data_IF_646069564255
#
_entry.id   IF_646069564255
#
_cell.length_a   1.000
_cell.length_b   1.000
_cell.length_c   1.000
_cell.angle_alpha   90.00
_cell.angle_beta   90.00
_cell.angle_gamma   90.00
#
_symmetry.space_group_name_H-M   'P 1'
#
loop_
_entity.id
_entity.type
_entity.pdbx_description
1 polymer ?
#
# COMPACT_ATOMS: atom_id res chain seq x y z
N UNK A 1 21.09 -5.54 9.59
CA UNK A 1 20.24 -6.01 8.84
C UNK A 1 19.58 -4.37 7.81
N UNK A 2 19.05 -3.24 8.67
CA UNK A 2 18.27 -2.42 8.12
C UNK A 2 19.98 -0.81 8.18
N UNK A 3 19.72 -0.27 6.91
CA UNK A 3 20.56 1.08 7.29
C UNK A 3 19.90 1.80 6.52
N UNK A 4 19.25 2.94 6.99
CA UNK A 4 18.64 3.97 6.02
C UNK A 4 18.34 4.74 7.57
N UNK A 5 17.88 6.57 6.60
CA UNK A 5 17.54 7.21 6.90
C UNK A 5 15.61 7.70 7.28
N UNK A 6 15.35 7.79 8.32
CA UNK A 6 13.93 8.21 8.21
C UNK A 6 13.31 9.59 8.97
N UNK A 7 12.20 10.02 8.42
CA UNK A 7 12.03 11.17 9.31
C UNK A 7 11.54 10.71 10.69
N UNK A 8 11.45 11.49 12.11
CA UNK A 8 11.07 11.14 13.01
C UNK A 8 9.73 10.87 13.04
N UNK A 9 9.23 9.51 13.76
CA UNK A 9 7.88 9.46 13.84
C UNK A 9 6.79 10.57 14.48
N UNK A 10 7.58 11.36 15.35
CA UNK A 10 6.77 13.13 16.05
C UNK A 10 6.80 14.09 15.16
N UNK A 11 7.52 13.83 13.64
CA UNK A 11 7.92 14.73 13.40
C UNK A 11 6.42 15.57 12.93
N UNK A 12 6.38 17.25 13.31
CA UNK A 12 5.16 18.05 12.58
C UNK A 12 4.71 17.83 11.01
N UNK A 13 6.15 18.11 9.95
CA UNK A 13 5.98 17.89 9.26
C UNK A 13 5.96 16.07 8.15
N UNK A 14 6.35 15.72 9.07
CA UNK A 14 5.99 14.37 8.97
C UNK A 14 4.48 13.41 9.02
N UNK A 15 3.76 14.31 9.56
CA UNK A 15 2.82 13.98 9.89
C UNK A 15 1.42 14.86 9.18
N UNK A 16 1.81 16.01 8.69
CA UNK A 16 1.44 17.01 7.34
C UNK A 16 1.74 16.30 6.29
N UNK A 17 2.62 15.65 5.60
CA UNK A 17 2.86 15.37 4.71
C UNK A 17 2.16 13.83 4.55
N UNK A 18 1.90 13.28 5.59
CA UNK A 18 1.00 11.86 5.81
C UNK A 18 -0.22 12.20 5.72
N UNK A 19 -0.45 12.77 6.29
CA UNK A 19 -1.96 13.93 6.24
C UNK A 19 -2.31 13.83 4.44
N UNK A 20 -1.60 14.44 3.65
CA UNK A 20 -1.58 15.06 2.61
C UNK A 20 -1.93 13.82 1.50
N UNK A 21 -1.02 12.26 1.60
CA UNK A 21 -0.53 11.19 1.09
C UNK A 21 -2.10 10.35 1.35
N UNK A 22 -2.57 10.51 2.72
CA UNK A 22 -3.86 9.35 3.15
C UNK A 22 -5.11 10.57 2.31
N UNK A 23 -5.28 11.79 2.15
CA UNK A 23 -6.02 12.58 1.36
C UNK A 23 -6.93 12.11 -0.05
N UNK A 24 -5.02 11.75 0.01
CA UNK A 24 -5.41 11.80 -2.08
C UNK A 24 -5.57 10.53 -1.96
N UNK A 25 -5.14 9.23 -1.37
CA UNK A 25 -5.00 7.98 -1.31
C UNK A 25 -6.83 7.51 -1.54
N UNK A 26 -7.28 8.28 -0.27
CA UNK A 26 -8.84 7.96 0.05
C UNK A 26 -9.47 8.28 -0.87
N UNK A 27 -9.08 9.63 -1.88
CA UNK A 27 -10.14 9.78 -2.73
C UNK A 27 -9.87 9.23 -3.68
N UNK A 28 -8.75 8.46 -3.94
CA UNK A 28 -8.41 7.25 -5.08
C UNK A 28 -9.15 6.07 -5.21
N UNK A 29 -10.34 5.89 -6.37
CA UNK A 29 -11.17 4.79 -6.42
C UNK A 29 -10.23 3.72 -6.15
N UNK A 30 -9.31 3.52 -7.57
CA UNK A 30 -8.25 2.52 -7.48
C UNK A 30 -7.73 1.42 -6.26
N UNK A 31 -7.62 2.72 -5.58
CA UNK A 31 -6.86 2.67 -4.00
C UNK A 31 -8.14 2.03 -2.83
N UNK A 32 -9.27 3.05 -2.79
CA UNK A 32 -10.18 2.33 -1.95
C UNK A 32 -10.71 0.64 -2.39
N UNK A 33 -10.72 0.69 -4.24
CA UNK A 33 -11.41 -0.83 -4.24
C UNK A 33 -10.70 -1.62 -3.96
N UNK A 34 -9.34 -1.95 -4.38
CA UNK A 34 -7.53 -2.40 -3.96
C UNK A 34 -7.59 -2.67 -2.11
N UNK A 35 -7.54 -1.77 -1.58
CA UNK A 35 -7.13 -1.57 -0.53
C UNK A 35 -8.25 -1.81 0.94
N UNK A 36 -9.40 -1.13 0.53
CA UNK A 36 -10.80 -1.57 1.48
C UNK A 36 -10.38 -0.82 2.88
N UNK A 37 -9.86 -0.20 3.34
CA UNK A 37 -8.85 0.46 4.54
C UNK A 37 -10.19 0.86 5.30
N UNK A 38 -9.33 -0.05 6.51
CA UNK A 38 -10.34 0.63 7.45
C UNK A 38 -9.47 1.45 8.81
N UNK A 39 -7.83 1.48 8.83
CA UNK A 39 -7.26 2.07 9.81
C UNK A 39 -6.19 2.29 8.72
N UNK A 40 -5.17 2.86 8.51
CA UNK A 40 -3.47 3.17 8.39
C UNK A 40 -2.89 3.69 9.17
N UNK A 41 -1.73 3.38 9.80
CA UNK A 41 -0.69 3.68 9.90
C UNK A 41 -0.34 5.23 9.53
N UNK A 42 0.02 6.38 10.18
CA UNK A 42 0.55 7.09 9.81
C UNK A 42 1.24 6.98 8.34
N UNK A 43 1.82 7.32 7.10
CA UNK A 43 2.46 7.66 6.40
C UNK A 43 4.31 8.00 7.35
N UNK A 44 4.82 7.29 7.45
CA UNK A 44 6.32 7.35 7.60
C UNK A 44 6.94 7.60 6.37
N UNK A 45 8.54 8.10 6.41
CA UNK A 45 9.74 8.86 5.47
C UNK A 45 10.85 8.02 5.52
N UNK A 46 11.59 8.01 4.32
CA UNK A 46 12.60 6.83 4.38
C UNK A 46 13.41 7.67 3.31
N UNK A 47 15.08 7.27 3.65
CA UNK A 47 15.84 7.83 2.24
C UNK A 47 16.72 6.60 2.17
N UNK A 48 16.81 6.19 1.13
CA UNK A 48 18.26 5.12 1.14
C UNK A 48 19.23 6.02 0.14
N UNK A 49 20.80 5.82 0.49
CA UNK A 49 21.94 6.33 -0.20
C UNK A 49 23.26 6.11 0.40
N UNK A 50 24.15 5.56 -0.42
CA UNK A 50 25.60 5.32 -0.38
C UNK A 50 25.62 3.70 0.27
N UNK A 51 24.94 2.74 -0.23
CA UNK A 51 24.93 1.39 -0.11
C UNK A 51 23.78 1.00 1.31
N UNK A 52 22.93 2.10 1.27
CA UNK A 52 21.97 2.03 2.70
C UNK A 52 21.09 1.01 1.73
N UNK A 53 20.34 0.19 3.29
CA UNK A 53 19.49 -1.04 2.75
C UNK A 53 18.42 -1.06 3.51
N UNK A 54 17.56 -2.27 3.43
CA UNK A 54 16.72 -3.08 3.89
C UNK A 54 16.77 -4.35 3.94
N UNK A 55 17.47 -4.89 4.49
CA UNK A 55 17.84 -7.05 4.01
C UNK A 55 16.13 -7.46 4.55
N UNK A 56 16.36 -8.63 3.94
CA UNK A 56 15.38 -9.54 4.13
C UNK A 56 14.49 -9.43 5.43
N UNK A 57 13.18 -9.38 5.14
CA UNK A 57 11.73 -9.43 6.54
C UNK A 57 10.94 -9.44 6.06
N UNK A 58 10.01 -9.78 6.89
CA UNK A 58 8.64 -9.47 7.07
C UNK A 58 8.14 -8.85 8.36
N UNK A 59 7.01 -7.89 7.47
CA UNK A 59 6.53 -7.13 8.61
C UNK A 59 6.05 -7.43 9.67
N UNK A 60 5.39 -6.70 11.00
CA UNK A 60 5.27 -7.32 12.28
C UNK A 60 3.68 -7.24 11.62
N UNK A 61 2.96 -8.27 12.02
CA UNK A 61 1.64 -8.34 11.80
C UNK A 61 0.48 -7.71 12.61
N UNK A 62 0.77 -6.91 13.96
CA UNK A 62 0.57 -6.16 14.78
C UNK A 62 1.18 -4.69 14.62
N UNK A 63 0.83 -3.42 14.56
CA UNK A 63 1.67 -2.03 14.55
C UNK A 63 0.66 -1.52 15.63
N UNK A 64 1.36 -0.58 17.08
CA UNK A 64 0.71 0.51 17.24
C UNK A 64 0.08 1.39 16.31
N UNK A 65 -0.72 2.02 16.63
CA UNK A 65 -0.91 3.99 16.40
C UNK A 65 -0.44 4.49 16.72
N UNK A 66 0.24 5.09 16.51
CA UNK A 66 1.12 6.41 17.98
C UNK A 66 -0.06 7.29 17.95
N UNK A 67 -0.08 7.90 19.32
CA UNK A 67 -1.16 8.57 20.28
C UNK A 67 -2.61 8.32 20.46
N UNK A 68 -2.95 7.09 20.36
CA UNK A 68 -4.48 6.56 20.42
C UNK A 68 -4.92 5.09 21.64
N UNK A 69 -3.06 4.66 21.75
CA UNK A 69 -3.39 2.95 22.52
C UNK A 69 -3.98 2.44 21.73
N UNK A 70 -4.23 2.16 20.61
CA UNK A 70 -4.86 1.13 19.56
C UNK A 70 -4.09 0.73 19.19
N UNK A 71 -4.07 -0.47 18.19
CA UNK A 71 -3.32 -1.54 17.09
C UNK A 71 -4.46 -1.81 15.94
N UNK A 72 -3.39 -2.12 15.12
CA UNK A 72 -3.66 -2.64 14.08
C UNK A 72 -3.31 -3.75 13.27
N UNK A 73 -3.94 -4.50 12.63
CA UNK A 73 -3.61 -5.77 11.72
C UNK A 73 -2.69 -5.19 10.58
N UNK A 74 -1.78 -5.49 9.80
CA UNK A 74 -1.06 -4.96 8.73
C UNK A 74 -1.18 -5.74 7.93
N UNK A 75 -2.70 -5.79 7.15
CA UNK A 75 -3.14 -6.50 5.95
C UNK A 75 -2.56 -6.44 4.87
N UNK A 76 -2.02 -4.82 4.57
CA UNK A 76 -1.34 -4.31 2.84
C UNK A 76 -0.58 -3.53 3.81
N UNK A 77 0.52 -3.82 2.53
CA UNK A 77 2.10 -2.57 3.23
C UNK A 77 1.88 -1.54 1.56
N UNK A 78 2.67 -0.47 1.95
CA UNK A 78 2.20 0.83 1.25
C UNK A 78 3.33 1.37 0.97
N UNK A 79 4.24 1.45 -0.66
CA UNK A 79 5.26 2.56 -0.80
C UNK A 79 5.05 3.39 -1.40
N UNK A 80 4.44 4.87 -1.11
CA UNK A 80 4.80 5.34 -2.53
C UNK A 80 6.06 6.24 -2.64
N UNK A 81 6.51 6.20 -4.04
CA UNK A 81 8.09 6.37 -4.82
C UNK A 81 8.18 8.20 -4.30
N UNK A 82 9.29 8.82 -3.70
CA UNK A 82 8.96 10.13 -4.12
C UNK A 82 10.67 10.42 -4.37
N UNK A 83 11.53 9.90 -5.26
CA UNK A 83 12.18 9.63 -6.33
C UNK A 83 12.24 9.19 -7.91
N UNK A 84 12.38 9.49 -8.71
CA UNK A 84 12.34 9.10 -10.16
C UNK A 84 13.81 7.20 -10.08
N UNK A 85 12.74 6.76 -10.80
CA UNK A 85 13.67 5.92 -10.78
C UNK A 85 15.42 5.63 -11.51
N UNK A 86 15.37 7.05 -12.52
CA UNK A 86 16.63 6.83 -12.77
C UNK A 86 17.40 8.04 -12.10
N UNK A 87 17.09 8.26 -10.93
CA UNK A 87 17.96 9.33 -10.07
C UNK A 87 18.76 8.38 -9.26
N UNK A 88 18.56 7.55 -9.26
CA UNK A 88 19.20 6.44 -8.39
C UNK A 88 19.37 4.85 -8.92
N UNK A 89 20.76 4.25 -8.38
CA UNK A 89 21.18 3.02 -9.08
C UNK A 89 21.46 2.24 -7.75
N UNK A 90 20.05 0.97 -8.28
CA UNK A 90 20.03 -0.34 -7.31
C UNK A 90 18.59 0.30 -6.47
N UNK A 91 18.11 0.43 -5.02
CA UNK A 91 17.02 0.33 -4.50
C UNK A 91 16.08 -0.51 -4.72
N UNK A 92 15.67 -1.64 -5.84
CA UNK A 92 14.88 -2.01 -5.85
C UNK A 92 14.22 -2.63 -4.40
N UNK A 93 12.64 -2.55 -4.59
CA UNK A 93 11.71 -3.03 -3.76
C UNK A 93 11.54 -4.47 -4.14
N UNK A 94 12.78 -5.75 -3.42
CA UNK A 94 12.30 -6.76 -4.07
C UNK A 94 10.80 -7.34 -3.06
N UNK A 95 10.07 -8.37 -3.71
CA UNK A 95 9.23 -8.94 -3.05
C UNK A 95 8.91 -10.20 -3.58
N UNK A 96 9.31 -11.40 -2.66
CA UNK A 96 9.05 -12.23 -2.70
C UNK A 96 7.32 -12.89 -2.73
N UNK A 97 6.85 -13.93 -3.69
CA UNK A 97 5.69 -14.52 -3.38
C UNK A 97 5.76 -16.14 -3.68
N UNK A 98 5.27 -17.22 -3.89
CA UNK A 98 4.88 -17.52 -4.36
C UNK A 98 5.42 -18.31 -5.58
N UNK A 99 5.09 -17.40 -6.17
CA UNK A 99 5.72 -17.46 -7.67
C UNK A 99 6.84 -17.12 -8.22
N UNK A 100 7.92 -15.85 -7.57
CA UNK A 100 9.24 -15.96 -7.25
C UNK A 100 9.41 -14.77 -6.77
N UNK A 101 10.21 -13.57 -7.08
CA UNK A 101 10.66 -12.33 -6.32
C UNK A 101 10.33 -10.99 -7.85
N UNK A 102 9.55 -10.74 -7.19
CA UNK A 102 9.46 -9.18 -7.91
C UNK A 102 10.17 -7.76 -7.12
N UNK A 103 10.92 -7.41 -8.58
CA UNK A 103 11.77 -6.26 -8.14
C UNK A 103 10.63 -4.98 -8.82
N UNK A 104 10.58 -3.89 -7.62
CA UNK A 104 9.92 -3.43 -8.43
C UNK A 104 10.54 -1.97 -7.81
N UNK A 105 10.10 -0.71 -8.90
CA UNK A 105 11.16 0.42 -8.72
C UNK A 105 10.07 1.42 -10.23
N UNK A 106 9.43 2.34 -9.09
CA UNK A 106 8.28 2.60 -10.16
C UNK A 106 8.62 4.34 -9.81
N UNK A 107 7.70 5.26 -10.28
CA UNK A 107 7.69 6.67 -11.06
C UNK A 107 8.26 7.49 -10.01
N UNK A 108 8.17 8.48 -9.33
CA UNK A 108 7.97 9.30 -8.76
C UNK A 108 5.84 9.84 -8.42
N UNK A 109 5.61 9.71 -7.35
CA UNK A 109 4.23 9.73 -7.51
C UNK A 109 3.32 8.10 -7.47
N UNK A 110 4.02 7.18 -8.24
CA UNK A 110 3.23 5.95 -7.82
C UNK A 110 3.39 5.37 -6.78
N UNK A 111 2.54 4.35 -6.18
CA UNK A 111 2.18 3.46 -5.16
C UNK A 111 2.00 2.21 -5.81
N UNK A 112 3.10 1.18 -4.52
CA UNK A 112 2.64 -0.17 -4.83
C UNK A 112 2.34 -0.78 -3.37
N UNK A 113 1.72 -1.55 -3.31
CA UNK A 113 0.35 -2.01 -2.94
C UNK A 113 0.52 -3.50 -2.46
N UNK A 114 1.02 -4.25 -1.72
CA UNK A 114 1.23 -5.70 -1.71
C UNK A 114 1.11 -6.08 0.43
N UNK A 115 1.07 -7.97 0.30
CA UNK A 115 0.54 -8.15 1.28
C UNK A 115 1.71 -7.69 2.53
N UNK A 116 1.51 -7.47 3.41
CA UNK A 116 2.68 -7.51 4.44
C UNK A 116 3.12 -8.70 5.13
N UNK A 117 2.49 -10.08 4.76
CA UNK A 117 2.84 -11.06 4.60
C UNK A 117 4.34 -11.43 3.83
N UNK A 118 4.25 -10.84 3.01
CA UNK A 118 5.32 -11.22 1.79
C UNK A 118 6.95 -10.50 2.54
N UNK A 119 7.56 -12.10 2.20
CA UNK A 119 8.90 -11.64 2.34
C UNK A 119 9.58 -10.60 1.50
N UNK A 120 10.04 -9.39 1.82
CA UNK A 120 10.75 -8.29 1.33
C UNK A 120 12.07 -7.68 1.44
N UNK A 121 12.76 -6.86 0.93
CA UNK A 121 13.50 -6.17 1.18
C UNK A 121 13.74 -5.43 -0.12
N UNK A 122 14.99 -4.05 0.55
CA UNK A 122 15.37 -3.04 -0.42
C UNK A 122 16.52 -2.89 -0.53
N UNK A 123 17.08 -3.47 -2.14
CA UNK A 123 18.33 -3.60 -2.31
C UNK A 123 19.38 -2.13 -1.82
N UNK A 124 20.57 -2.03 -1.70
CA UNK A 124 21.85 -1.12 -1.59
C UNK A 124 21.14 -0.15 -2.81
N UNK A 125 20.99 1.46 -2.08
CA UNK A 125 21.24 1.95 -3.28
C UNK A 125 22.54 2.57 -3.40
N UNK A 126 23.59 2.41 -4.43
CA UNK A 126 25.05 2.33 -4.65
C UNK A 126 25.18 3.63 -5.15
N UNK A 127 24.28 4.81 -6.01
CA UNK A 127 24.57 5.89 -6.23
C UNK A 127 22.96 6.69 -6.07
N UNK A 128 22.95 7.92 -6.09
CA UNK A 128 22.00 8.57 -5.77
C UNK A 128 21.11 8.48 -4.60
N UNK A 129 19.93 8.86 -4.23
CA UNK A 129 18.75 8.74 -3.36
C UNK A 129 17.94 8.54 -3.59
N UNK A 130 17.04 7.28 -3.45
CA UNK A 130 16.06 6.85 -3.29
C UNK A 130 14.81 7.76 -1.96
N UNK A 131 13.90 8.61 -2.11
CA UNK A 131 13.04 9.02 -1.13
C UNK A 131 11.57 7.94 -1.17
N UNK A 132 11.09 7.68 0.29
CA UNK A 132 9.79 7.06 -0.68
C UNK A 132 8.56 7.55 1.31
N UNK A 133 7.71 7.45 1.24
CA UNK A 133 6.48 7.13 1.94
C UNK A 133 6.60 5.87 2.03
N UNK A 134 6.29 5.21 3.26
CA UNK A 134 5.87 4.07 3.52
C UNK A 134 4.92 3.80 4.96
N UNK A 135 3.73 2.54 4.62
CA UNK A 135 3.05 2.55 5.56
C UNK A 135 2.32 1.78 5.41
N UNK A 136 1.46 0.82 6.63
CA UNK A 136 0.52 0.23 6.49
C UNK A 136 -1.17 0.29 7.11
N UNK A 137 -2.06 -0.58 6.43
CA UNK A 137 -3.59 -1.08 6.37
C UNK A 137 -3.88 -1.85 6.17
N UNK A 138 -4.76 -1.46 7.16
CA UNK A 138 -5.76 -2.81 8.01
C UNK A 138 -7.12 -2.16 7.26
N UNK A 139 -7.42 -3.74 6.50
CA UNK A 139 -8.19 -3.56 5.72
C UNK A 139 -9.21 -3.88 5.99
N UNK A 140 -11.29 -3.03 5.97
CA UNK A 140 -11.86 -4.14 6.76
C UNK A 140 -12.33 -5.38 6.18
N UNK A 141 -11.57 -6.24 5.15
CA UNK A 141 -11.50 -7.24 4.43
C UNK A 141 -10.35 -7.95 4.84
N UNK A 142 -10.45 -8.63 5.93
CA UNK A 142 -8.96 -9.88 6.18
C UNK A 142 -8.39 -10.24 5.13
N UNK A 143 -9.12 -11.26 4.99
CA UNK A 143 -8.85 -12.11 3.93
C UNK A 143 -7.83 -11.70 2.41
N UNK A 144 -6.94 -12.01 2.08
CA UNK A 144 -6.16 -11.09 1.27
C UNK A 144 -6.72 -12.37 -0.57
N UNK A 145 -7.50 -13.15 -0.49
CA UNK A 145 -8.36 -13.70 -1.48
C UNK A 145 -9.70 -12.88 -1.94
N UNK A 146 -10.47 -13.01 -0.02
CA UNK A 146 -11.87 -12.32 -0.37
C UNK A 146 -11.61 -10.80 -0.90
N UNK A 147 -10.03 -10.47 -0.32
CA UNK A 147 -10.53 -8.81 -1.12
C UNK A 147 -9.95 -8.47 -2.04
N UNK A 148 -9.23 -9.83 -2.87
CA UNK A 148 -8.74 -9.55 -4.54
C UNK A 148 -9.95 -9.98 -5.24
N UNK A 149 -10.48 -11.11 -5.19
CA UNK A 149 -12.26 -11.01 -5.44
C UNK A 149 -13.15 -9.98 -5.72
N UNK A 150 -13.10 -9.35 -4.13
CA UNK A 150 -13.73 -7.74 -4.34
C UNK A 150 -13.34 -7.06 -5.38
N UNK A 151 -11.86 -6.73 -5.32
CA UNK A 151 -11.42 -5.76 -6.36
C UNK A 151 -11.57 -6.07 -8.13
N UNK A 152 -11.19 -7.64 -8.43
CA UNK A 152 -11.59 -7.90 -9.67
C UNK A 152 -13.05 -7.49 -9.88
N UNK A 153 -14.04 -7.71 -8.62
CA UNK A 153 -15.68 -7.87 -9.43
C UNK A 153 -15.64 -6.44 -9.44
N UNK A 154 -15.03 -5.26 -8.82
CA UNK A 154 -15.21 -3.74 -8.98
C UNK A 154 -15.03 -3.19 -9.98
N UNK A 155 -13.70 -3.82 -10.51
CA UNK A 155 -12.58 -3.14 -11.75
C UNK A 155 -13.66 -4.21 -13.17
N UNK A 156 -14.32 -5.51 -12.75
CA UNK A 156 -15.21 -5.56 -13.83
C UNK A 156 -16.61 -4.55 -14.08
N UNK A 157 -17.25 -4.35 -12.67
CA UNK A 157 -18.30 -3.62 -12.56
C UNK A 157 -17.86 -2.31 -13.48
N UNK A 158 -17.07 -1.53 -12.91
CA UNK A 158 -16.50 -0.32 -13.52
C UNK A 158 -16.22 -0.38 -15.26
N UNK A 159 -15.94 -1.72 -15.52
CA UNK A 159 -15.06 -1.48 -16.91
C UNK A 159 -16.49 -2.04 -17.85
N UNK A 160 -17.34 -2.37 -17.92
CA UNK A 160 -18.81 -2.15 -18.07
C UNK A 160 -19.27 -1.41 -17.92
N UNK A 161 -19.98 -0.79 -16.64
CA UNK A 161 -20.23 0.89 -16.53
C UNK A 161 -19.47 1.61 -17.83
N UNK A 162 -18.43 1.72 -18.09
CA UNK A 162 -17.98 2.53 -18.80
C UNK A 162 -18.21 2.31 -20.36
N UNK A 163 -18.56 0.96 -20.82
CA UNK A 163 -18.80 1.01 -21.94
C UNK A 163 -20.36 0.69 -22.31
N UNK A 164 -21.11 0.60 -21.13
CA UNK A 164 -22.36 0.37 -21.47
C UNK A 164 -23.28 1.24 -20.30
N UNK A 165 -22.78 2.04 -20.08
CA UNK A 165 -23.65 2.25 -18.87
C UNK A 165 -23.95 1.76 -17.92
N UNK A 166 -24.84 2.54 -16.77
CA UNK A 166 -26.09 1.91 -15.74
C UNK A 166 -26.91 0.91 -16.20
N UNK A 167 -26.82 0.36 -16.72
CA UNK A 167 -28.08 -1.07 -17.34
C UNK A 167 -28.31 -1.45 -16.01
N UNK A 168 -29.30 -2.71 -15.76
CA UNK A 168 -29.95 -3.20 -14.90
C UNK A 168 -28.59 -4.50 -14.48
N UNK A 169 -28.27 -4.97 -15.46
CA UNK A 169 -27.42 -6.07 -14.79
C UNK A 169 -25.75 -5.58 -14.07
N UNK A 170 -25.76 -4.01 -14.57
CA UNK A 170 -24.53 -3.26 -13.78
C UNK A 170 -25.03 -3.05 -12.58
N UNK A 171 -26.18 -2.55 -12.45
CA UNK A 171 -26.97 -2.22 -10.71
C UNK A 171 -26.77 -3.53 -9.85
N UNK A 172 -27.34 -4.43 -10.98
CA UNK A 172 -27.53 -6.21 -9.92
C UNK A 172 -25.94 -6.38 -9.32
N UNK A 173 -24.74 -6.02 -10.18
CA UNK A 173 -23.39 -6.59 -9.86
C UNK A 173 -23.32 -5.33 -8.74
N UNK A 174 -23.45 -4.45 -8.96
CA UNK A 174 -22.83 -3.28 -8.07
C UNK A 174 -23.60 -3.60 -6.60
N UNK A 175 -25.05 -4.03 -6.93
CA UNK A 175 -25.90 -4.94 -5.71
C UNK A 175 -25.09 -6.13 -5.09
N UNK A 176 -24.70 -7.36 -5.99
CA UNK A 176 -23.61 -8.79 -4.98
C UNK A 176 -22.10 -7.69 -4.70
N UNK A 177 -21.77 -6.73 -5.17
CA UNK A 177 -20.36 -6.22 -4.56
C UNK A 177 -20.83 -5.67 -3.36
N UNK A 178 -21.77 -4.84 -2.93
CA UNK A 178 -21.98 -4.24 -1.70
C UNK A 178 -22.46 -5.42 -0.66
N UNK A 179 -23.12 -6.53 -1.08
CA UNK A 179 -23.44 -7.63 -0.20
C UNK A 179 -22.08 -8.63 0.29
N UNK A 180 -21.45 -8.77 -0.88
CA UNK A 180 -19.93 -9.59 -0.31
C UNK A 180 -19.07 -8.14 0.99
N UNK A 181 -19.02 -7.05 0.38
CA UNK A 181 -18.72 -6.30 1.33
C UNK A 181 -19.01 -6.15 2.66
N UNK A 182 -20.24 -6.20 2.93
CA UNK A 182 -21.47 -6.38 4.26
C UNK A 182 -21.02 -8.06 4.50
N UNK A 183 -20.95 -8.84 4.38
CA UNK A 183 -20.57 -10.18 4.79
C UNK A 183 -19.18 -10.53 5.00
N UNK A 184 -18.04 -9.51 4.50
CA UNK A 184 -16.74 -9.63 4.52
C UNK A 184 -16.09 -8.78 5.83
N UNK A 185 -16.59 -7.74 5.56
CA UNK A 185 -15.98 -6.48 6.16
C UNK A 185 -15.93 -6.70 7.92
N UNK A 186 -15.05 -6.20 8.76
CA UNK A 186 -14.86 -6.44 9.87
C UNK A 186 -14.74 -4.88 10.27
N UNK A 187 -15.38 -4.49 10.74
CA UNK A 187 -15.04 -2.99 11.19
C UNK A 187 -14.70 -2.75 12.98
#
# INVERSE_FOLDING_TARGET
>A
VKQNKQLPVESPLAKQLGAVILQALYQHPLFMAAAIPLRTVPPLFNSYQGGEHYGLHVDGAIRGLPGSGLSLRTDLSSTLFLSEPDDYQGGELQIMDTFGLHEIKLPAGDLILYPSSSLHQVVPVTSGERVCSFFWTQSMVRNDQQRSMLFELDQTIQQLRSQHGDTAEVLALTGHYHNLVRLWAEL
#
